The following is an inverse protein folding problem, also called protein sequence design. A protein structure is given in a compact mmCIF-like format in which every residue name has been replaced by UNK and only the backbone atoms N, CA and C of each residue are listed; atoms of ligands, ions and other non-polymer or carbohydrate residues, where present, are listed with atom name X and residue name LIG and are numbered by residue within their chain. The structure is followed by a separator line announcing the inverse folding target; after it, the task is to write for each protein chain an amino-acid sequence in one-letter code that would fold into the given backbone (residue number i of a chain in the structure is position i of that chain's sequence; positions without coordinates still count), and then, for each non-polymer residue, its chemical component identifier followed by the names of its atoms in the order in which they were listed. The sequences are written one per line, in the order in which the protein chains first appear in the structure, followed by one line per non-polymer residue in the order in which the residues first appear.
data_IF_547529550683
#
_entry.id   IF_547529550683
#
_cell.length_a   1.000
_cell.length_b   1.000
_cell.length_c   1.000
_cell.angle_alpha   90.00
_cell.angle_beta   90.00
_cell.angle_gamma   90.00
#
_symmetry.space_group_name_H-M   'P 1'
#
loop_
_entity.id
_entity.type
_entity.pdbx_description
1 polymer ?
#
# COMPACT_ATOMS: atom_id res chain seq x y z
N UNK A 1 -21.63 8.50 -18.79
CA UNK A 1 -21.33 6.90 -17.80
C UNK A 1 -19.75 6.55 -18.36
N UNK A 2 -19.83 5.83 -19.65
CA UNK A 2 -18.59 5.50 -19.64
C UNK A 2 -17.28 5.84 -19.55
N UNK A 3 -16.96 7.16 -19.61
CA UNK A 3 -15.55 7.80 -18.84
C UNK A 3 -15.66 7.47 -17.41
N UNK A 4 -16.77 7.54 -16.73
CA UNK A 4 -16.82 7.07 -14.97
C UNK A 4 -16.48 5.76 -14.73
N UNK A 5 -16.88 4.97 -15.69
CA UNK A 5 -16.95 3.51 -15.23
C UNK A 5 -15.12 3.24 -15.67
N UNK A 6 -14.20 3.70 -17.04
CA UNK A 6 -13.04 3.82 -17.32
C UNK A 6 -12.39 4.27 -15.94
N UNK A 7 -12.79 5.28 -15.33
CA UNK A 7 -11.73 5.85 -14.81
C UNK A 7 -11.89 4.94 -13.18
N UNK A 8 -13.29 4.32 -12.42
CA UNK A 8 -13.51 3.13 -11.42
C UNK A 8 -12.73 1.89 -11.79
N UNK A 9 -12.29 1.76 -12.95
CA UNK A 9 -11.59 0.63 -13.38
C UNK A 9 -10.45 0.40 -13.40
N UNK A 10 -9.53 1.76 -13.56
CA UNK A 10 -8.33 2.66 -13.32
C UNK A 10 -7.81 2.50 -11.89
N UNK A 11 -8.79 3.21 -11.01
CA UNK A 11 -8.32 3.41 -9.39
C UNK A 11 -8.83 1.83 -9.02
N UNK A 12 -9.63 0.75 -9.43
CA UNK A 12 -9.76 -0.17 -8.97
C UNK A 12 -7.63 -1.61 -9.63
N UNK A 13 -7.62 -1.13 -10.40
CA UNK A 13 -6.53 -1.49 -10.80
C UNK A 13 -5.37 -1.13 -10.27
N UNK A 14 -5.27 0.13 -9.80
CA UNK A 14 -4.26 1.37 -9.11
C UNK A 14 -3.90 0.32 -7.67
N UNK A 15 -5.79 0.20 -7.14
CA UNK A 15 -5.58 -0.61 -5.82
C UNK A 15 -5.10 -1.75 -5.92
N UNK A 16 -4.96 -2.54 -6.75
CA UNK A 16 -4.92 -4.09 -6.67
C UNK A 16 -3.06 -3.90 -6.87
N UNK A 17 -2.91 -3.67 -7.97
CA UNK A 17 -1.17 -3.63 -8.29
C UNK A 17 -0.34 -2.75 -7.45
N UNK A 18 -1.37 -1.94 -6.60
CA UNK A 18 -0.44 -1.34 -5.18
C UNK A 18 -0.48 -2.24 -3.95
N UNK A 19 -1.21 -3.06 -3.58
CA UNK A 19 -1.74 -3.54 -2.66
C UNK A 19 -0.50 -5.00 -3.05
N UNK A 20 -0.30 -5.20 -4.21
CA UNK A 20 0.36 -6.31 -4.55
C UNK A 20 1.63 -6.74 -4.22
N UNK A 21 2.04 -4.90 -4.80
CA UNK A 21 3.31 -4.58 -4.85
C UNK A 21 3.98 -4.30 -3.21
N UNK A 22 3.15 -4.02 -2.10
CA UNK A 22 3.52 -3.62 -1.00
C UNK A 22 3.17 -4.81 0.05
N UNK A 23 2.54 -5.74 -0.61
CA UNK A 23 2.67 -7.19 0.09
C UNK A 23 3.96 -7.81 -0.14
N UNK A 24 4.46 -8.08 -1.74
CA UNK A 24 5.54 -8.39 -2.19
C UNK A 24 7.02 -7.16 -1.27
N UNK A 25 6.80 -6.08 -1.49
CA UNK A 25 7.81 -5.30 -0.57
C UNK A 25 8.09 -5.88 0.88
N UNK A 26 6.97 -5.77 1.35
CA UNK A 26 6.46 -6.67 2.91
C UNK A 26 7.67 -7.77 3.22
N UNK A 27 7.28 -8.53 2.16
CA UNK A 27 7.70 -10.40 1.87
C UNK A 27 9.72 -10.04 1.95
N UNK A 28 10.01 -9.23 1.19
CA UNK A 28 11.01 -8.68 0.72
C UNK A 28 11.84 -8.15 2.11
N UNK A 29 11.10 -7.08 2.75
CA UNK A 29 11.94 -6.89 4.07
C UNK A 29 12.20 -7.40 5.25
N UNK A 30 11.08 -8.62 5.05
CA UNK A 30 11.23 -9.79 6.41
C UNK A 30 12.33 -10.80 6.23
N UNK A 31 12.45 -11.20 4.53
CA UNK A 31 13.47 -11.73 4.31
C UNK A 31 14.65 -11.15 4.77
N UNK A 32 15.16 -9.86 4.56
CA UNK A 32 16.46 -8.95 4.59
C UNK A 32 16.70 -8.88 6.28
N UNK A 33 15.59 -9.04 7.12
CA UNK A 33 15.30 -9.48 8.46
C UNK A 33 16.13 -10.31 8.86
N UNK A 34 15.69 -11.37 8.24
CA UNK A 34 16.21 -12.89 8.30
C UNK A 34 17.70 -13.12 8.36
N UNK A 35 18.37 -12.50 6.84
CA UNK A 35 19.36 -12.49 6.39
C UNK A 35 20.26 -11.99 7.41
N UNK A 36 19.67 -10.60 7.51
CA UNK A 36 20.49 -9.78 8.47
C UNK A 36 20.67 -10.41 10.02
N UNK A 37 20.17 -10.95 10.58
CA UNK A 37 20.06 -12.08 11.61
C UNK A 37 20.70 -13.48 11.91
N UNK A 38 20.70 -14.00 10.68
CA UNK A 38 21.64 -14.63 10.46
C UNK A 38 23.17 -14.02 9.68
N UNK A 39 23.59 -12.58 9.72
CA UNK A 39 24.71 -12.56 9.18
C UNK A 39 25.23 -11.85 10.58
N UNK A 40 24.44 -11.76 11.51
CA UNK A 40 24.89 -10.80 12.47
C UNK A 40 25.27 -12.09 13.73
N UNK A 41 24.67 -13.31 13.30
CA UNK A 41 24.58 -14.86 14.02
C UNK A 41 26.29 -14.99 13.99
N UNK A 42 27.07 -14.68 12.59
CA UNK A 42 28.29 -15.35 12.92
C UNK A 42 29.24 -14.58 12.81
N UNK A 43 29.21 -13.42 13.04
CA UNK A 43 30.55 -12.56 13.56
C UNK A 43 30.08 -11.43 15.14
N UNK A 44 31.10 -11.51 16.04
CA UNK A 44 30.66 -10.78 16.90
C UNK A 44 31.71 -9.46 17.25
N UNK A 45 31.35 -8.47 17.71
CA UNK A 45 32.39 -6.94 17.71
C UNK A 45 31.50 -5.77 17.36
N UNK A 46 32.21 -4.92 17.49
CA UNK A 46 31.69 -3.53 16.87
C UNK A 46 31.32 -3.17 16.11
N UNK A 47 32.25 -4.12 14.59
CA UNK A 47 31.90 -4.20 13.31
C UNK A 47 30.32 -4.72 13.46
N UNK A 48 29.97 -5.92 14.06
CA UNK A 48 28.55 -6.22 13.75
C UNK A 48 27.60 -5.44 14.32
N UNK A 49 27.88 -5.00 15.45
CA UNK A 49 26.71 -3.83 16.57
C UNK A 49 26.42 -2.53 15.64
N UNK A 50 27.74 -2.67 14.66
CA UNK A 50 27.15 -0.73 14.12
C UNK A 50 26.30 -1.19 12.71
N UNK A 51 26.53 -2.76 12.19
CA UNK A 51 25.75 -3.07 11.04
C UNK A 51 24.38 -3.60 11.51
N UNK A 52 24.13 -3.83 12.65
CA UNK A 52 22.81 -4.17 13.02
C UNK A 52 22.28 -2.80 13.43
N UNK A 53 22.86 -2.01 13.97
CA UNK A 53 22.09 -0.64 14.38
C UNK A 53 22.14 0.01 12.79
N UNK A 54 22.76 0.02 12.08
CA UNK A 54 22.38 0.81 10.45
C UNK A 54 20.99 0.24 10.37
N UNK A 55 21.34 -0.92 9.99
CA UNK A 55 20.60 -1.83 9.51
C UNK A 55 18.73 -1.50 9.75
N UNK A 56 18.67 -1.97 11.71
CA UNK A 56 17.25 -1.04 11.82
C UNK A 56 16.81 0.26 11.60
N UNK A 57 17.95 1.04 11.75
CA UNK A 57 17.29 2.72 11.37
C UNK A 57 16.50 2.02 9.73
N UNK A 58 17.17 1.69 8.97
CA UNK A 58 16.31 0.98 7.54
C UNK A 58 15.47 0.10 7.47
N UNK A 59 15.25 0.06 8.62
CA UNK A 59 13.95 -1.05 8.82
C UNK A 59 13.04 -0.51 9.00
N UNK A 60 13.44 0.44 10.18
CA UNK A 60 12.01 1.04 10.39
C UNK A 60 11.53 2.19 8.95
N UNK A 61 12.25 2.54 8.70
CA UNK A 61 12.31 3.51 6.82
C UNK A 61 11.62 2.76 6.18
N UNK A 62 11.47 1.59 5.93
CA UNK A 62 11.30 0.43 4.96
C UNK A 62 9.79 0.45 5.44
N UNK A 63 9.10 0.06 7.25
CA UNK A 63 7.87 -0.10 7.44
C UNK A 63 6.98 1.12 8.10
N UNK A 64 8.05 2.36 7.53
CA UNK A 64 7.44 3.35 7.42
C UNK A 64 6.94 3.53 6.17
N UNK A 65 8.00 3.13 4.79
CA UNK A 65 7.50 3.22 3.32
C UNK A 65 6.14 2.47 3.79
N UNK A 66 6.15 0.90 4.11
CA UNK A 66 5.06 0.02 3.84
C UNK A 66 3.54 0.68 4.23
N UNK A 67 3.73 1.72 5.57
CA UNK A 67 2.75 1.90 6.33
C UNK A 67 1.93 3.04 5.34
N UNK A 68 2.99 4.09 4.83
CA UNK A 68 2.40 5.09 4.03
C UNK A 68 1.54 4.58 2.83
N UNK A 69 2.45 3.06 1.85
CA UNK A 69 1.39 2.52 0.96
C UNK A 69 0.23 2.58 1.43
N UNK A 70 -0.07 1.63 2.95
CA UNK A 70 -1.04 0.89 3.12
C UNK A 70 -2.32 2.09 3.35
N UNK A 71 -1.87 3.61 4.03
CA UNK A 71 -2.23 4.65 4.41
C UNK A 71 -3.26 5.44 2.39
N UNK A 72 -2.37 5.12 1.45
CA UNK A 72 -2.55 5.78 0.47
C UNK A 72 -3.58 4.89 -0.35
N UNK A 73 -3.29 3.20 -0.21
CA UNK A 73 -4.98 2.40 -0.55
C UNK A 73 -6.30 2.71 -0.04
N UNK A 74 -5.98 3.11 1.35
CA UNK A 74 -7.03 3.23 2.05
C UNK A 74 -7.51 4.42 1.70
N UNK A 75 -7.26 5.57 1.49
CA UNK A 75 -7.53 6.95 0.71
C UNK A 75 -8.26 7.09 -0.42
N UNK A 76 -7.50 6.16 -1.30
CA UNK A 76 -8.05 5.40 -2.38
C UNK A 76 -8.87 4.50 -2.64
N UNK A 77 -9.20 3.37 -2.08
CA UNK A 77 -10.51 2.90 -1.91
C UNK A 77 -11.72 4.14 -1.34
N UNK A 78 -11.24 4.70 -0.15
CA UNK A 78 -12.44 5.46 0.05
C UNK A 78 -12.75 6.69 -0.87
N UNK A 79 -12.06 7.04 -1.69
CA UNK A 79 -12.38 7.82 -3.34
C UNK A 79 -12.87 7.02 -3.65
N UNK A 80 -13.16 6.03 -4.25
CA UNK A 80 -13.57 5.41 -5.29
C UNK A 80 -14.81 4.85 -4.52
N UNK A 81 -15.30 4.79 -3.46
CA UNK A 81 -16.25 4.96 -2.57
C UNK A 81 -17.31 5.95 -2.85
N UNK A 82 -16.85 7.32 -2.46
CA UNK A 82 -17.71 8.34 -2.72
C UNK A 82 -17.67 8.43 -3.65
N UNK A 83 -17.00 7.82 -4.89
CA UNK A 83 -17.53 8.64 -6.36
C UNK A 83 -18.42 7.52 -6.68
N UNK A 84 -18.81 5.95 -6.33
CA UNK A 84 -19.58 5.34 -6.08
C UNK A 84 -21.00 5.60 -5.43
N UNK A 85 -21.03 6.04 -4.93
CA UNK A 85 -21.97 7.12 -3.87
C UNK A 85 -23.06 7.78 -4.86
N UNK A 86 -21.87 8.82 -5.09
CA UNK A 86 -22.30 9.92 -5.74
C UNK A 86 -23.27 9.41 -7.05
N UNK A 87 -22.45 8.82 -8.16
CA UNK A 87 -23.15 8.28 -8.82
C UNK A 87 -24.50 7.64 -8.72
N UNK A 88 -24.77 6.67 -7.41
CA UNK A 88 -26.00 5.98 -7.35
C UNK A 88 -27.16 7.03 -7.31
N UNK A 89 -26.32 8.15 -6.44
CA UNK A 89 -27.26 9.17 -5.84
C UNK A 89 -28.05 10.09 -6.88
N UNK A 90 -26.96 10.26 -8.31
CA UNK A 90 -27.21 10.57 -9.28
C UNK A 90 -28.28 10.54 -10.26
N UNK A 91 -28.07 9.05 -10.49
CA UNK A 91 -28.69 7.61 -11.12
C UNK A 91 -30.47 7.33 -10.22
N UNK A 92 -30.51 8.02 -9.21
CA UNK A 92 -31.79 7.79 -8.63
C UNK A 92 -32.42 9.40 -8.72
N UNK A 93 -31.79 10.20 -8.49
CA UNK A 93 -32.49 11.44 -8.79
C UNK A 93 -32.80 11.22 -10.53
N UNK A 94 -32.22 11.10 -11.75
CA UNK A 94 -32.33 11.29 -12.90
C UNK A 94 -33.69 10.17 -12.79
N UNK A 95 -33.52 9.14 -12.20
CA UNK A 95 -34.90 7.59 -12.66
C UNK A 95 -35.93 8.84 -11.64
N UNK A 96 -35.94 9.33 -10.91
CA UNK A 96 -37.29 10.09 -10.03
C UNK A 96 -37.73 11.01 -10.83
N UNK A 97 -37.25 11.80 -11.69
CA UNK A 97 -37.61 12.87 -12.66
C UNK A 97 -37.62 12.24 -14.27
N UNK A 98 -38.73 11.08 -13.91
CA UNK A 98 -39.80 10.89 -15.01
C UNK A 98 -40.97 11.97 -15.06
N UNK A 99 -41.36 12.41 -15.92
CA UNK A 99 -42.34 13.08 -15.99
C UNK A 99 -43.76 12.24 -16.85
#
# INVERSE_FOLDING_TARGET
MSQYTVTIQQITSAIDTLTQLNSEFKTATSNLETTEGQLCSMWEGEARDTFDAAFKKDKTQMDNFYNAIQQYINVLTQAKEKYLAAEQANTETASTRNY
#
